data_IF_376836140225
#
_entry.id   IF_376836140225
#
_cell.length_a   1.000
_cell.length_b   1.000
_cell.length_c   1.000
_cell.angle_alpha   90.00
_cell.angle_beta   90.00
_cell.angle_gamma   90.00
#
_symmetry.space_group_name_H-M   'P 1'
#
loop_
_entity.id
_entity.type
_entity.pdbx_description
1 polymer ?
#
# COMPACT_ATOMS: atom_id res chain seq x y z
N UNK A 1 14.72 -15.55 33.72
CA UNK A 1 13.55 -16.02 33.94
C UNK A 1 13.00 -15.28 32.38
N UNK A 2 12.74 -14.07 32.12
CA UNK A 2 12.67 -13.19 30.92
C UNK A 2 13.00 -13.22 29.67
N UNK A 3 14.07 -13.40 29.41
CA UNK A 3 14.60 -13.67 27.75
C UNK A 3 14.84 -14.99 27.49
N UNK A 4 14.38 -16.24 28.14
CA UNK A 4 14.39 -17.25 27.59
C UNK A 4 13.09 -17.55 26.88
N UNK A 5 11.95 -16.98 28.01
CA UNK A 5 10.67 -16.98 27.54
C UNK A 5 10.38 -16.51 26.09
N UNK A 6 11.29 -14.78 26.11
CA UNK A 6 10.79 -14.18 24.81
C UNK A 6 11.28 -14.96 23.96
N UNK A 7 12.78 -15.42 23.74
CA UNK A 7 13.30 -16.50 22.73
C UNK A 7 12.79 -17.86 22.29
N UNK A 8 11.81 -18.59 23.25
CA UNK A 8 11.05 -19.20 22.90
C UNK A 8 10.02 -19.30 21.95
N UNK A 9 9.06 -18.17 22.47
CA UNK A 9 7.82 -17.19 21.64
C UNK A 9 8.35 -16.72 20.22
N UNK A 10 9.52 -15.83 19.92
CA UNK A 10 10.05 -15.99 18.78
C UNK A 10 10.20 -16.61 17.91
N UNK A 11 11.06 -18.19 18.33
CA UNK A 11 10.96 -18.92 17.75
C UNK A 11 9.71 -19.93 17.48
N UNK A 12 8.82 -19.88 18.22
CA UNK A 12 7.07 -20.64 17.60
C UNK A 12 6.58 -19.66 17.13
N UNK A 13 6.50 -18.25 16.81
CA UNK A 13 5.75 -17.16 15.93
C UNK A 13 6.91 -17.62 14.40
N UNK A 14 7.69 -17.77 14.64
CA UNK A 14 8.58 -17.58 13.14
C UNK A 14 8.20 -19.11 12.57
N UNK A 15 8.40 -20.21 13.46
CA UNK A 15 7.78 -21.32 12.90
C UNK A 15 6.45 -21.80 12.36
N UNK A 16 5.23 -20.78 13.08
CA UNK A 16 4.20 -20.81 12.75
C UNK A 16 4.32 -19.81 11.53
N UNK A 17 4.81 -19.04 11.20
CA UNK A 17 4.45 -17.76 10.05
C UNK A 17 5.22 -19.01 8.79
N UNK A 18 6.04 -19.62 9.29
CA UNK A 18 6.47 -20.70 7.97
C UNK A 18 6.43 -21.13 7.35
N UNK A 19 5.03 -22.05 8.02
CA UNK A 19 3.87 -22.72 8.13
C UNK A 19 2.79 -22.16 7.17
N UNK A 20 2.63 -21.11 8.05
CA UNK A 20 0.78 -20.52 7.74
C UNK A 20 0.90 -19.20 7.10
N UNK A 21 2.23 -18.90 6.72
CA UNK A 21 2.39 -17.19 6.54
C UNK A 21 1.67 -15.94 7.52
N UNK A 22 1.36 -16.62 8.73
CA UNK A 22 0.74 -15.61 10.05
C UNK A 22 1.60 -15.65 11.55
N UNK A 23 1.85 -16.06 12.29
CA UNK A 23 1.73 -13.73 12.58
C UNK A 23 2.32 -13.13 11.25
N UNK A 24 2.58 -12.13 10.85
CA UNK A 24 3.19 -10.72 10.47
C UNK A 24 3.79 -10.05 11.40
N UNK A 25 5.14 -10.00 11.13
CA UNK A 25 6.04 -9.16 12.47
C UNK A 25 6.12 -7.64 11.49
N UNK A 26 6.55 -6.70 12.16
CA UNK A 26 7.02 -5.51 11.81
C UNK A 26 8.45 -5.15 12.51
N UNK A 27 9.03 -4.76 11.67
CA UNK A 27 10.18 -4.28 12.44
C UNK A 27 10.20 -2.57 12.67
N UNK A 28 10.02 -2.63 13.67
CA UNK A 28 9.91 -0.68 13.84
C UNK A 28 11.50 -0.14 14.22
N UNK A 29 12.25 -0.90 14.08
CA UNK A 29 13.63 -0.37 14.18
C UNK A 29 14.38 -0.47 13.12
N UNK A 30 13.61 -0.80 11.79
CA UNK A 30 14.21 -0.52 10.65
C UNK A 30 14.20 0.86 9.79
N UNK A 31 15.20 0.94 9.50
CA UNK A 31 16.07 2.52 9.01
C UNK A 31 14.27 3.18 8.29
N UNK A 32 13.82 2.67 7.19
CA UNK A 32 12.68 3.03 6.94
C UNK A 32 11.44 3.54 7.44
N UNK A 33 11.58 2.72 8.60
CA UNK A 33 10.17 3.41 9.73
C UNK A 33 10.88 4.40 10.59
N UNK A 34 11.98 3.98 11.34
CA UNK A 34 12.73 5.22 12.21
C UNK A 34 13.18 6.42 11.52
N UNK A 35 13.15 6.97 10.15
CA UNK A 35 12.74 8.00 9.71
C UNK A 35 11.66 8.88 9.95
N UNK A 36 10.51 8.43 10.25
CA UNK A 36 9.58 9.05 10.73
C UNK A 36 9.18 9.27 12.00
N UNK A 37 9.78 7.93 13.19
CA UNK A 37 10.23 8.28 14.48
C UNK A 37 10.33 9.06 15.35
N UNK A 38 9.49 9.68 15.97
CA UNK A 38 10.69 11.26 16.97
C UNK A 38 10.42 10.57 18.44
N UNK A 39 11.36 10.81 19.28
CA UNK A 39 10.80 10.16 20.42
C UNK A 39 10.51 11.34 21.46
N UNK A 40 9.60 10.89 22.21
CA UNK A 40 8.61 11.59 22.95
C UNK A 40 6.86 11.83 22.31
N UNK A 41 7.19 11.55 20.38
CA UNK A 41 5.52 11.70 20.06
C UNK A 41 4.95 10.37 19.48
N UNK A 42 4.50 9.75 20.30
CA UNK A 42 4.14 8.45 20.21
C UNK A 42 2.75 8.23 18.66
N UNK A 43 2.53 9.62 18.06
CA UNK A 43 1.88 9.74 17.00
C UNK A 43 2.50 9.50 16.00
N UNK A 44 4.06 9.62 15.40
CA UNK A 44 4.71 9.03 14.80
C UNK A 44 5.10 7.85 14.85
N UNK A 45 4.60 7.08 15.69
CA UNK A 45 4.93 5.88 15.74
C UNK A 45 4.37 4.69 14.36
N UNK A 46 4.86 4.22 13.73
CA UNK A 46 4.44 3.41 12.81
C UNK A 46 3.73 1.62 13.39
N UNK A 47 2.20 2.16 12.65
CA UNK A 47 1.27 1.00 13.15
C UNK A 47 0.78 0.53 11.43
N UNK A 48 0.68 -0.75 11.29
CA UNK A 48 0.20 -1.32 10.07
C UNK A 48 -1.20 -1.45 10.43
N UNK A 49 -2.09 -1.26 9.44
CA UNK A 49 -3.38 -1.57 9.06
C UNK A 49 -3.69 -2.50 8.14
N UNK A 50 -5.09 -3.74 8.99
CA UNK A 50 -5.22 -4.88 8.29
C UNK A 50 -4.24 -5.84 8.09
N UNK A 51 -3.31 -5.88 7.07
CA UNK A 51 -2.47 -7.10 7.09
C UNK A 51 -1.23 -6.60 6.90
N UNK A 52 -1.13 -5.14 6.01
CA UNK A 52 0.39 -5.14 5.89
C UNK A 52 0.21 -3.73 5.23
N UNK A 53 -0.50 -2.66 5.47
CA UNK A 53 -0.52 -1.33 4.80
C UNK A 53 -0.38 -0.44 5.62
N UNK A 54 0.72 0.40 5.23
CA UNK A 54 1.52 1.27 6.08
C UNK A 54 1.59 3.08 5.49
N UNK A 55 0.49 3.47 6.26
CA UNK A 55 0.62 4.85 5.85
C UNK A 55 1.34 5.86 6.86
N UNK A 56 1.82 6.65 6.13
CA UNK A 56 3.09 7.42 6.67
C UNK A 56 3.26 8.86 5.72
N UNK A 57 4.39 8.54 5.03
CA UNK A 57 4.26 9.80 3.58
C UNK A 57 2.61 10.50 3.78
N UNK A 58 2.42 12.00 3.56
CA UNK A 58 1.58 12.58 3.94
C UNK A 58 1.85 14.01 2.30
N UNK A 59 1.36 13.70 1.14
CA UNK A 59 1.52 14.56 0.01
C UNK A 59 0.97 15.98 0.16
N UNK A 60 -0.30 15.78 0.57
CA UNK A 60 -0.92 17.06 0.71
C UNK A 60 -0.59 17.79 1.82
N UNK A 61 -0.15 17.13 2.94
CA UNK A 61 0.42 18.11 4.23
C UNK A 61 1.56 17.00 4.88
N UNK A 62 2.79 17.19 4.95
CA UNK A 62 4.25 17.17 5.11
C UNK A 62 4.64 16.83 6.60
N UNK A 63 3.63 17.88 7.33
CA UNK A 63 3.83 18.01 8.36
C UNK A 63 2.87 17.14 9.00
N UNK A 64 2.02 16.47 8.67
CA UNK A 64 1.28 15.44 9.27
C UNK A 64 1.98 13.70 8.53
N UNK A 65 2.99 13.52 8.63
CA UNK A 65 3.48 12.25 8.35
C UNK A 65 3.28 11.42 9.98
N UNK A 66 2.13 10.93 9.56
CA UNK A 66 1.90 10.40 10.81
C UNK A 66 0.61 8.93 10.77
N UNK A 67 0.77 8.01 11.38
CA UNK A 67 -0.63 6.95 11.20
C UNK A 67 -1.97 7.19 11.54
N UNK A 68 -2.41 7.51 12.62
CA UNK A 68 -3.21 7.78 12.99
C UNK A 68 -4.21 8.51 12.70
N UNK A 69 -5.25 8.40 12.52
CA UNK A 69 -6.73 9.25 11.82
C UNK A 69 -6.65 8.75 10.45
N UNK A 70 -5.85 8.48 9.67
CA UNK A 70 -5.48 8.05 8.21
C UNK A 70 -6.05 6.33 7.48
N UNK A 71 -5.96 6.77 6.60
CA UNK A 71 -6.08 5.07 5.56
C UNK A 71 -5.94 5.17 4.23
N UNK A 72 -6.12 3.96 3.81
CA UNK A 72 -5.96 3.91 2.30
C UNK A 72 -7.81 4.18 2.15
N UNK A 73 -7.95 5.10 1.17
CA UNK A 73 -9.19 5.58 0.63
C UNK A 73 -10.09 4.19 -0.27
N UNK A 74 -8.87 4.25 -1.36
CA UNK A 74 -9.23 2.71 -2.33
C UNK A 74 -7.91 2.46 -3.12
N UNK A 75 -8.40 1.20 -3.85
CA UNK A 75 -6.73 0.60 -4.17
C UNK A 75 -7.50 -0.55 -5.84
N UNK A 76 -6.89 -0.60 -6.66
CA UNK A 76 -7.18 -1.00 -7.76
C UNK A 76 -5.93 -2.16 -7.72
N UNK A 77 -6.12 -3.70 -7.96
CA UNK A 77 -4.97 -4.66 -8.49
C UNK A 77 -4.91 -4.68 -9.97
N UNK A 78 -3.73 -4.40 -10.46
CA UNK A 78 -3.20 -5.25 -12.22
C UNK A 78 -3.40 -6.57 -12.34
N UNK A 79 -4.02 -6.84 -12.94
CA UNK A 79 -3.50 -8.67 -13.53
C UNK A 79 -2.28 -8.95 -14.40
N UNK A 80 -1.42 -9.04 -13.56
CA UNK A 80 -0.29 -9.02 -14.42
C UNK A 80 -0.19 -10.09 -15.12
N UNK A 81 -0.53 -11.41 -14.70
CA UNK A 81 -0.87 -12.55 -15.76
C UNK A 81 -1.34 -12.35 -16.77
N UNK A 82 -2.66 -11.70 -16.77
CA UNK A 82 -3.39 -11.64 -18.18
C UNK A 82 -2.70 -10.71 -19.13
N UNK A 83 -1.66 -9.29 -18.75
CA UNK A 83 -0.71 -9.06 -19.62
C UNK A 83 0.20 -9.54 -20.26
N UNK A 84 0.93 -10.45 -18.96
CA UNK A 84 2.04 -11.63 -19.75
C UNK A 84 1.46 -12.57 -20.88
N UNK A 85 0.40 -13.23 -20.47
CA UNK A 85 0.21 -13.74 -21.84
C UNK A 85 -0.14 -13.21 -22.69
N UNK A 86 -1.03 -12.02 -22.68
CA UNK A 86 -1.53 -11.37 -24.00
C UNK A 86 0.13 -10.74 -25.05
N UNK A 87 0.99 -10.59 -23.75
CA UNK A 87 2.45 -10.38 -24.57
C UNK A 87 3.28 -11.03 -24.99
N UNK A 88 2.73 -12.62 -24.95
CA UNK A 88 3.22 -13.75 -26.21
C UNK A 88 4.62 -13.51 -25.81
N UNK A 89 5.54 -13.48 -24.68
CA UNK A 89 6.92 -13.49 -24.54
C UNK A 89 7.95 -12.23 -25.21
N UNK A 90 6.88 -11.09 -25.59
CA UNK A 90 7.20 -9.96 -26.25
C UNK A 90 7.47 -8.66 -24.97
N UNK A 91 8.41 -8.64 -24.32
CA UNK A 91 8.88 -7.73 -22.86
C UNK A 91 8.18 -6.35 -23.23
N UNK A 92 8.46 -6.00 -24.39
CA UNK A 92 8.43 -4.49 -24.71
C UNK A 92 7.16 -4.20 -25.19
N UNK A 93 5.98 -4.93 -25.43
CA UNK A 93 4.56 -5.03 -25.10
C UNK A 93 4.33 -4.93 -23.83
N UNK A 94 4.33 -6.14 -23.25
CA UNK A 94 4.16 -6.19 -22.01
C UNK A 94 4.29 -5.12 -21.10
N UNK A 95 5.55 -4.23 -20.91
CA UNK A 95 5.48 -2.54 -20.29
C UNK A 95 4.56 -1.92 -21.04
N UNK A 96 4.66 -1.62 -21.89
CA UNK A 96 3.42 -0.74 -22.55
C UNK A 96 2.03 -1.08 -22.54
N UNK A 97 1.59 -2.74 -22.13
CA UNK A 97 0.43 -2.50 -21.90
C UNK A 97 0.24 -2.49 -20.13
N UNK A 98 1.33 -2.76 -19.69
CA UNK A 98 1.28 -2.18 -18.33
C UNK A 98 1.17 -0.57 -17.89
N UNK A 99 1.58 0.40 -18.70
CA UNK A 99 1.91 1.65 -18.28
C UNK A 99 0.59 2.07 -18.82
N UNK A 100 -0.42 1.45 -19.74
CA UNK A 100 -1.59 2.08 -20.08
C UNK A 100 -2.70 1.46 -19.17
N UNK A 101 -2.51 -0.07 -18.47
CA UNK A 101 -3.03 -0.43 -17.27
C UNK A 101 -3.61 0.54 -15.94
N UNK A 102 -1.91 0.80 -16.53
CA UNK A 102 -1.37 1.84 -14.73
C UNK A 102 -2.05 2.86 -14.80
N UNK A 103 -2.33 3.48 -15.98
CA UNK A 103 -2.95 5.18 -16.28
C UNK A 103 -4.50 5.01 -16.03
N UNK A 104 -5.19 3.41 -16.66
CA UNK A 104 -6.61 3.38 -16.44
C UNK A 104 -7.20 2.86 -15.05
N UNK A 105 -6.08 2.50 -14.49
CA UNK A 105 -6.01 2.34 -12.76
C UNK A 105 -6.13 3.94 -12.32
N UNK A 106 -5.42 4.38 -12.37
CA UNK A 106 -4.76 5.86 -11.67
C UNK A 106 -6.19 6.58 -11.88
N UNK A 107 -6.67 7.06 -13.12
CA UNK A 107 -7.89 7.29 -13.29
C UNK A 107 -9.07 7.06 -13.01
N UNK A 108 -9.57 5.58 -12.60
CA UNK A 108 -10.12 5.34 -11.69
C UNK A 108 -10.33 5.52 -10.67
N UNK A 109 -9.04 5.55 -9.84
CA UNK A 109 -8.91 5.87 -8.33
C UNK A 109 -9.23 7.49 -8.07
N UNK A 110 -8.75 8.54 -8.74
CA UNK A 110 -9.36 9.58 -9.02
C UNK A 110 -10.28 9.85 -8.99
N UNK A 111 -11.06 9.03 -9.98
CA UNK A 111 -12.37 9.09 -9.84
C UNK A 111 -13.31 8.87 -9.18
N UNK A 112 -13.34 7.97 -8.44
CA UNK A 112 -13.47 6.93 -7.01
C UNK A 112 -12.97 8.43 -5.89
N UNK A 113 -11.84 8.76 -5.43
CA UNK A 113 -11.36 9.63 -4.53
C UNK A 113 -12.81 11.49 -4.77
N UNK A 114 -13.31 11.70 -6.39
CA UNK A 114 -13.88 12.69 -6.23
C UNK A 114 -15.21 11.94 -6.32
N UNK A 115 -15.93 11.22 -6.25
CA UNK A 115 -17.26 10.63 -5.53
C UNK A 115 -17.18 10.75 -4.53
N UNK A 116 -15.94 10.70 -3.40
CA UNK A 116 -15.87 10.02 -1.96
C UNK A 116 -16.26 11.90 -1.65
N UNK A 117 -15.07 12.58 -2.34
CA UNK A 117 -15.50 13.68 -1.74
C UNK A 117 -16.00 14.76 -2.02
N UNK A 118 -16.73 14.51 -2.92
CA UNK A 118 -18.07 14.75 -2.42
C UNK A 118 -18.93 14.89 -1.48
N UNK A 119 -19.10 13.86 -0.55
CA UNK A 119 -20.06 13.16 0.29
C UNK A 119 -19.67 14.36 1.03
N UNK A 120 -20.87 14.17 2.32
CA UNK A 120 -20.86 15.14 3.48
C UNK A 120 -20.37 14.19 4.80
N UNK A 121 -19.98 14.80 5.74
CA UNK A 121 -20.28 14.41 7.17
C UNK A 121 -21.05 13.32 7.69
N UNK A 122 -22.04 13.18 7.59
CA UNK A 122 -23.06 12.12 7.88
C UNK A 122 -23.15 10.95 7.29
N UNK A 123 -22.55 10.95 5.94
CA UNK A 123 -22.31 9.79 5.04
C UNK A 123 -21.08 8.66 5.32
N UNK A 124 -20.72 9.29 6.54
CA UNK A 124 -19.62 8.79 7.17
C UNK A 124 -19.85 8.72 8.81
N UNK A 125 -20.88 8.28 9.64
CA UNK A 125 -21.22 9.21 11.06
C UNK A 125 -20.21 8.41 12.18
N UNK A 126 -19.28 7.49 11.67
CA UNK A 126 -18.52 6.79 12.12
C UNK A 126 -16.85 7.59 12.10
N UNK A 127 -16.32 7.68 11.14
CA UNK A 127 -14.86 8.13 10.62
C UNK A 127 -15.03 9.30 10.90
N UNK A 128 -15.87 10.31 10.28
CA UNK A 128 -15.88 11.81 10.37
C UNK A 128 -16.94 12.57 11.26
N UNK A 129 -17.95 11.77 11.85
CA UNK A 129 -18.95 12.24 12.65
C UNK A 129 -18.59 12.26 14.04
N UNK A 130 -17.29 11.22 14.43
CA UNK A 130 -16.97 10.54 15.83
C UNK A 130 -15.59 11.74 15.63
N UNK A 131 -15.12 12.45 14.56
CA UNK A 131 -13.71 12.92 15.10
C UNK A 131 -12.30 12.06 14.67
N UNK A 132 -12.74 10.78 14.33
CA UNK A 132 -11.56 9.82 14.09
C UNK A 132 -10.57 9.86 13.27
N UNK A 133 -11.05 9.99 11.87
CA UNK A 133 -10.67 10.51 10.69
C UNK A 133 -9.88 12.36 11.21
N UNK A 134 -8.19 12.41 10.73
CA UNK A 134 -7.52 13.16 11.37
C UNK A 134 -8.61 14.91 10.52
N UNK A 135 -8.28 15.33 11.22
CA UNK A 135 -9.34 16.66 11.06
C UNK A 135 -10.59 16.77 10.98
N UNK A 136 -11.03 15.74 11.02
CA UNK A 136 -12.78 15.69 10.90
C UNK A 136 -13.53 16.31 11.56
N UNK A 137 -12.67 16.21 13.01
CA UNK A 137 -13.67 17.05 14.47
C UNK A 137 -13.75 18.23 13.92
N UNK A 138 -12.73 19.32 12.71
CA UNK A 138 -13.37 20.60 12.46
C UNK A 138 -14.36 20.67 11.42
N UNK A 139 -15.37 19.94 10.68
CA UNK A 139 -16.17 20.07 9.85
C UNK A 139 -17.01 19.37 10.92
N UNK A 140 -18.32 20.07 10.42
CA UNK A 140 -19.96 20.35 10.52
C UNK A 140 -20.27 19.21 10.04
N UNK A 141 -21.53 18.49 10.58
CA UNK A 141 -22.47 17.21 9.94
C UNK A 141 -22.59 17.59 8.20
N UNK A 142 -23.04 18.73 7.89
CA UNK A 142 -23.11 18.88 6.59
C UNK A 142 -22.18 19.23 5.50
N UNK A 143 -20.80 19.27 6.43
CA UNK A 143 -19.67 19.75 5.60
C UNK A 143 -19.46 18.65 4.35
N UNK A 144 -18.72 19.10 3.25
CA UNK A 144 -18.04 18.21 2.20
C UNK A 144 -16.45 17.63 3.29
N UNK A 145 -16.27 16.24 2.49
CA UNK A 145 -14.82 15.54 3.58
C UNK A 145 -13.89 15.75 2.46
N UNK A 146 -14.05 16.35 1.53
CA UNK A 146 -12.73 16.84 0.88
C UNK A 146 -11.40 17.12 1.07
N UNK A 147 -11.73 18.01 2.26
CA UNK A 147 -10.63 18.75 2.53
C UNK A 147 -9.47 17.81 3.29
N UNK A 148 -10.00 17.17 4.48
CA UNK A 148 -9.89 15.81 5.26
C UNK A 148 -9.74 14.43 4.35
N UNK A 149 -10.85 14.13 3.62
CA UNK A 149 -9.98 13.01 2.97
C UNK A 149 -8.83 12.68 1.94
N UNK A 150 -8.29 14.44 1.52
CA UNK A 150 -6.88 14.50 1.03
C UNK A 150 -5.65 14.12 1.94
N UNK A 151 -5.77 13.44 3.38
CA UNK A 151 -4.83 13.03 4.11
C UNK A 151 -4.65 11.40 4.10
N UNK A 152 -5.81 10.94 2.85
CA UNK A 152 -6.11 9.30 2.61
C UNK A 152 -5.18 9.39 2.02
N UNK A 153 -4.74 8.09 1.65
CA UNK A 153 -4.15 7.42 0.08
C UNK A 153 -5.13 6.66 -0.58
N UNK A 154 -4.51 6.54 -1.85
CA UNK A 154 -4.70 5.99 -3.03
C UNK A 154 -3.52 4.64 -3.39
N UNK A 155 -3.92 3.44 -3.54
CA UNK A 155 -3.18 2.15 -3.76
C UNK A 155 -3.25 2.04 -5.17
N UNK A 156 -2.51 1.52 -6.09
CA UNK A 156 -2.61 0.94 -7.02
C UNK A 156 -1.55 -0.16 -6.78
N UNK A 157 -2.19 -1.66 -6.89
CA UNK A 157 -1.56 -3.04 -6.37
C UNK A 157 -1.40 -4.03 -7.80
N UNK A 158 -0.72 -5.31 -7.30
CA UNK A 158 -1.01 -6.02 -8.41
C UNK A 158 -1.02 -7.44 -7.99
N UNK A 159 -1.37 -8.11 -8.86
CA UNK A 159 -1.47 -9.76 -8.31
C UNK A 159 -0.51 -10.31 -9.64
N UNK A 160 -0.10 -11.79 -9.05
CA UNK A 160 0.61 -12.94 -10.11
C UNK A 160 1.54 -12.34 -11.12
N UNK A 161 2.93 -11.77 -9.81
CA UNK A 161 4.05 -11.37 -10.32
C UNK A 161 4.89 -13.12 -11.22
N UNK A 162 4.95 -14.07 -9.84
CA UNK A 162 5.07 -15.46 -10.27
C UNK A 162 4.52 -15.33 -11.82
N UNK A 163 3.41 -15.98 -11.71
CA UNK A 163 2.77 -16.43 -12.97
C UNK A 163 3.04 -15.61 -14.17
N UNK A 164 3.37 -14.02 -14.36
CA UNK A 164 3.27 -13.41 -15.19
C UNK A 164 5.33 -13.84 -16.05
N UNK A 165 6.05 -14.02 -14.99
CA UNK A 165 7.11 -13.82 -14.99
C UNK A 165 7.19 -16.11 -15.56
N UNK A 166 6.84 -16.47 -15.24
CA UNK A 166 6.12 -18.32 -16.01
C UNK A 166 6.06 -17.93 -17.39
N UNK A 167 4.89 -16.82 -17.91
CA UNK A 167 4.60 -16.82 -19.01
C UNK A 167 5.33 -15.89 -19.95
N UNK A 168 5.76 -14.99 -19.32
CA UNK A 168 6.90 -14.04 -20.35
C UNK A 168 8.06 -15.05 -20.57
N UNK A 169 8.79 -15.50 -19.12
CA UNK A 169 10.19 -16.16 -19.71
C UNK A 169 10.33 -17.93 -19.04
N UNK A 170 9.03 -18.22 -18.83
CA UNK A 170 9.22 -19.50 -18.56
C UNK A 170 9.90 -19.91 -17.09
N UNK A 171 9.84 -19.21 -16.53
CA UNK A 171 10.90 -19.10 -14.61
C UNK A 171 10.41 -17.81 -14.23
N UNK A 172 10.05 -18.32 -12.66
CA UNK A 172 9.94 -16.99 -11.51
C UNK A 172 10.64 -16.85 -11.14
N UNK A 173 10.43 -15.49 -10.27
CA UNK A 173 11.70 -14.81 -9.41
C UNK A 173 12.47 -15.92 -8.29
N UNK A 174 11.59 -17.14 -7.43
CA UNK A 174 12.82 -17.55 -6.93
C UNK A 174 13.00 -18.78 -7.38
N UNK A 175 13.18 -18.96 -8.98
CA UNK A 175 13.67 -20.25 -9.94
C UNK A 175 15.28 -19.75 -10.62
N UNK A 176 15.33 -18.51 -10.37
CA UNK A 176 16.13 -17.90 -11.37
C UNK A 176 16.70 -16.40 -11.07
N UNK A 177 18.03 -15.68 -11.28
CA UNK A 177 18.31 -14.24 -11.11
C UNK A 177 17.54 -13.40 -12.23
N UNK A 178 17.81 -13.92 -13.06
CA UNK A 178 17.17 -13.43 -14.53
C UNK A 178 15.69 -13.13 -14.01
N UNK A 179 15.13 -14.07 -13.67
CA UNK A 179 13.03 -14.03 -13.53
C UNK A 179 13.27 -12.49 -12.13
N UNK A 180 14.16 -12.80 -11.14
CA UNK A 180 14.36 -11.98 -9.88
C UNK A 180 14.80 -10.58 -10.31
N UNK A 181 15.42 -10.30 -11.45
CA UNK A 181 15.84 -8.82 -11.97
C UNK A 181 14.55 -8.53 -12.78
N UNK A 182 13.92 -9.23 -13.73
CA UNK A 182 12.90 -8.61 -14.09
C UNK A 182 11.73 -8.37 -13.60
N UNK A 183 11.48 -9.29 -12.10
CA UNK A 183 10.25 -9.16 -11.43
C UNK A 183 10.64 -7.52 -10.54
N UNK A 184 12.04 -7.15 -10.17
CA UNK A 184 12.15 -6.17 -9.64
C UNK A 184 12.06 -5.03 -10.58
N UNK A 185 12.36 -4.95 -12.13
CA UNK A 185 11.98 -4.13 -13.54
C UNK A 185 10.56 -3.63 -13.51
N UNK A 186 9.87 -5.09 -13.56
CA UNK A 186 8.07 -4.53 -13.57
C UNK A 186 7.92 -3.79 -12.18
N UNK A 187 8.23 -4.10 -11.40
CA UNK A 187 7.68 -3.68 -10.02
C UNK A 187 8.22 -1.94 -9.48
N UNK A 188 9.49 -1.55 -9.82
CA UNK A 188 9.73 -0.73 -9.89
C UNK A 188 9.51 0.64 -10.85
N UNK A 189 9.24 -0.75 -12.13
CA UNK A 189 8.18 0.57 -13.38
C UNK A 189 7.03 1.22 -12.94
N UNK A 190 6.12 0.39 -12.00
CA UNK A 190 4.42 1.06 -11.31
C UNK A 190 4.90 2.25 -10.97
N UNK A 191 5.66 2.35 -9.84
CA UNK A 191 6.48 3.49 -8.88
C UNK A 191 6.66 4.84 -10.29
N UNK A 192 7.33 4.96 -10.34
CA UNK A 192 7.83 5.95 -11.08
C UNK A 192 6.84 6.76 -12.34
N UNK A 193 5.95 5.93 -12.97
CA UNK A 193 4.86 6.53 -13.43
C UNK A 193 3.68 7.50 -12.92
N UNK A 194 4.05 7.49 -11.22
CA UNK A 194 3.17 8.19 -10.87
C UNK A 194 3.66 9.46 -9.71
N UNK A 195 4.83 9.60 -9.80
CA UNK A 195 6.07 10.36 -8.70
C UNK A 195 5.47 12.07 -9.18
N UNK A 196 4.99 12.09 -10.30
CA UNK A 196 4.59 13.25 -11.08
C UNK A 196 3.23 13.81 -10.92
N UNK A 197 2.12 13.47 -10.29
CA UNK A 197 0.52 13.77 -10.48
C UNK A 197 0.41 14.82 -9.29
#
# INVERSE_FOLDING_TARGET
>A
GSEMCIRDRFKLACRVSAKRLFPNFSFQDAPFNLKYYKEGHPETEIAYMGCRTRVMANVHDPEKEITPGRGNLSFTSINLPRIAIMANKNIDWFFNELDHKTDLVVEQLLERFEIQAKKKVHNYPFLMGEGIWIDSDKLGCNDEVRGVLKNGTLSVGFIGLAEALKALIGVHHGESEVAQNLGLDIISHMPVSYTHL
#
